data_IF_716104069905
#
_entry.id   IF_716104069905
#
_cell.length_a   1.000
_cell.length_b   1.000
_cell.length_c   1.000
_cell.angle_alpha   90.00
_cell.angle_beta   90.00
_cell.angle_gamma   90.00
#
_symmetry.space_group_name_H-M   'P 1'
#
loop_
_entity.id
_entity.type
_entity.pdbx_description
1 polymer ?
#
# COMPACT_ATOMS: atom_id res chain seq x y z
N UNK A 1 -1.68 -27.97 44.82
CA UNK A 1 -2.09 -27.39 43.57
C UNK A 1 -1.91 -27.96 42.40
N UNK A 2 -2.33 -28.26 41.58
CA UNK A 2 -2.67 -29.28 40.41
C UNK A 2 -1.26 -28.51 39.82
N UNK A 3 -0.93 -29.63 38.36
CA UNK A 3 -0.78 -28.82 37.86
C UNK A 3 -0.88 -28.49 36.50
N UNK A 4 -2.26 -28.73 35.97
CA UNK A 4 -2.93 -28.29 34.99
C UNK A 4 -3.43 -26.63 35.85
N UNK A 5 -3.50 -26.41 36.33
CA UNK A 5 -3.83 -24.69 37.30
C UNK A 5 -2.50 -24.08 37.35
N UNK A 6 -1.26 -24.58 36.95
CA UNK A 6 0.06 -23.52 37.04
C UNK A 6 0.24 -23.31 35.84
N UNK A 7 -0.62 -24.34 34.59
CA UNK A 7 -0.42 -23.77 33.08
C UNK A 7 -0.94 -22.85 32.49
N UNK A 8 -2.35 -22.87 33.13
CA UNK A 8 -3.22 -21.65 32.62
C UNK A 8 -2.53 -20.47 33.16
N UNK A 9 -1.90 -19.85 34.58
CA UNK A 9 -2.03 -19.13 35.04
C UNK A 9 -0.23 -18.52 34.39
N UNK A 10 0.42 -19.38 34.06
CA UNK A 10 2.17 -19.10 33.40
C UNK A 10 1.63 -18.52 32.24
N UNK A 11 0.70 -19.06 31.42
CA UNK A 11 0.61 -18.43 30.06
C UNK A 11 -0.17 -17.18 30.38
N UNK A 12 -1.03 -16.86 30.74
CA UNK A 12 -1.62 -15.37 30.96
C UNK A 12 -0.75 -14.64 31.49
N UNK A 13 0.03 -15.03 32.65
CA UNK A 13 1.00 -13.94 33.12
C UNK A 13 2.34 -13.80 31.68
N UNK A 14 2.63 -14.53 30.88
CA UNK A 14 3.32 -14.62 29.87
C UNK A 14 2.57 -13.24 28.56
N UNK A 15 1.24 -13.60 28.52
CA UNK A 15 -0.10 -12.96 27.51
C UNK A 15 0.68 -11.32 28.00
N UNK A 16 0.29 -11.06 29.90
CA UNK A 16 0.22 -9.54 30.31
C UNK A 16 2.23 -9.02 30.38
N UNK A 17 2.71 -9.90 30.33
CA UNK A 17 4.58 -9.16 29.78
C UNK A 17 4.74 -9.09 28.57
N UNK A 18 3.80 -9.82 27.23
CA UNK A 18 4.37 -9.09 26.14
C UNK A 18 2.66 -8.33 25.92
N UNK A 19 2.33 -8.10 26.58
CA UNK A 19 1.17 -6.96 26.47
C UNK A 19 2.16 -5.57 26.94
N UNK A 20 2.35 -5.58 28.10
CA UNK A 20 3.41 -4.50 28.45
C UNK A 20 4.71 -4.36 28.17
N UNK A 21 5.18 -5.24 27.17
CA UNK A 21 6.62 -5.06 26.79
C UNK A 21 6.21 -4.27 25.44
N UNK A 22 5.18 -4.70 25.02
CA UNK A 22 5.02 -4.13 23.55
C UNK A 22 4.67 -1.95 23.74
N UNK A 23 4.28 -1.79 24.68
CA UNK A 23 4.36 -0.61 25.47
C UNK A 23 5.80 0.22 25.57
N UNK A 24 6.85 -0.61 26.11
CA UNK A 24 8.14 -0.22 26.27
C UNK A 24 9.03 -0.40 24.96
N UNK A 25 8.37 -0.86 23.77
CA UNK A 25 9.24 -1.22 22.46
C UNK A 25 10.05 -2.64 22.19
N UNK A 26 10.92 -2.07 21.19
CA UNK A 26 11.24 -2.96 20.66
C UNK A 26 12.26 -4.02 21.37
N UNK A 27 13.24 -3.39 22.69
CA UNK A 27 14.22 -4.13 23.40
C UNK A 27 13.33 -4.84 24.13
N UNK A 28 12.13 -4.11 24.76
CA UNK A 28 11.76 -4.96 25.83
C UNK A 28 10.72 -6.03 25.49
N UNK A 29 10.42 -6.12 24.06
CA UNK A 29 9.59 -7.36 23.81
C UNK A 29 10.68 -8.19 23.28
N UNK A 30 11.80 -8.07 22.68
CA UNK A 30 13.07 -8.79 22.87
C UNK A 30 13.50 -9.74 24.29
N UNK A 31 13.49 -9.13 24.92
CA UNK A 31 13.87 -9.05 26.28
C UNK A 31 13.08 -10.31 26.64
N UNK A 32 11.84 -10.11 26.75
CA UNK A 32 10.25 -10.85 27.37
C UNK A 32 10.46 -12.23 26.22
N UNK A 33 10.71 -12.01 24.67
CA UNK A 33 10.89 -13.37 23.86
C UNK A 33 11.31 -13.94 23.67
N UNK A 34 12.81 -13.65 24.34
CA UNK A 34 13.60 -14.48 24.86
C UNK A 34 13.48 -15.52 25.88
N UNK A 35 12.69 -14.86 27.07
CA UNK A 35 12.35 -15.73 27.97
C UNK A 35 11.23 -16.36 27.78
N UNK A 36 10.65 -16.20 27.06
CA UNK A 36 9.43 -17.03 26.90
C UNK A 36 9.67 -18.15 25.78
N UNK A 37 10.59 -17.61 24.90
CA UNK A 37 11.00 -18.81 24.18
C UNK A 37 12.55 -20.08 25.05
N UNK A 38 12.72 -19.81 26.11
CA UNK A 38 13.55 -20.29 26.65
C UNK A 38 12.88 -21.19 28.17
N UNK A 39 11.57 -21.21 28.20
CA UNK A 39 10.73 -21.58 29.65
C UNK A 39 10.15 -22.88 28.80
N UNK A 40 10.40 -23.80 27.54
CA UNK A 40 10.04 -24.55 26.80
C UNK A 40 8.99 -25.38 27.29
N UNK A 41 8.28 -25.32 26.07
CA UNK A 41 6.34 -25.37 25.88
C UNK A 41 5.65 -24.57 26.11
N UNK A 42 5.67 -23.39 25.59
CA UNK A 42 4.10 -22.54 25.87
C UNK A 42 2.97 -22.74 25.09
N UNK A 43 2.04 -22.99 25.48
CA UNK A 43 0.39 -22.31 25.18
C UNK A 43 0.66 -21.85 23.93
N UNK A 44 0.46 -22.33 22.93
CA UNK A 44 -0.37 -22.34 21.56
C UNK A 44 -0.66 -20.11 21.44
N UNK A 45 -1.75 -19.96 22.25
CA UNK A 45 -1.93 -18.68 22.10
C UNK A 45 -0.59 -17.25 22.67
N UNK A 46 0.22 -18.23 23.70
CA UNK A 46 1.46 -16.94 23.95
C UNK A 46 2.73 -16.83 22.94
N UNK A 47 2.56 -18.17 21.95
CA UNK A 47 3.84 -18.08 20.73
C UNK A 47 3.12 -17.34 19.48
N UNK A 48 1.68 -17.30 19.73
CA UNK A 48 0.98 -16.04 19.08
C UNK A 48 0.94 -14.85 19.24
N UNK A 49 0.54 -14.79 20.16
CA UNK A 49 1.19 -13.30 21.00
C UNK A 49 2.40 -13.23 20.91
N UNK A 50 3.17 -13.51 21.02
CA UNK A 50 4.71 -13.42 20.37
C UNK A 50 5.00 -12.96 19.07
N UNK A 51 4.47 -13.66 18.67
CA UNK A 51 4.84 -13.55 16.51
C UNK A 51 4.28 -11.86 16.82
N UNK A 52 2.62 -11.89 17.16
CA UNK A 52 2.25 -10.57 16.72
C UNK A 52 2.75 -9.69 17.64
N UNK A 53 3.37 -9.86 18.57
CA UNK A 53 4.23 -8.54 19.41
C UNK A 53 5.43 -8.56 18.61
N UNK A 54 6.33 -9.17 18.20
CA UNK A 54 7.35 -8.71 17.23
C UNK A 54 6.97 -7.95 16.13
N UNK A 55 5.22 -8.29 15.42
CA UNK A 55 5.07 -7.47 14.72
C UNK A 55 4.72 -6.38 14.63
N UNK A 56 4.26 -6.17 15.64
CA UNK A 56 3.75 -4.49 16.27
C UNK A 56 4.91 -3.79 16.30
N UNK A 57 6.46 -4.13 17.21
CA UNK A 57 7.54 -3.50 17.03
C UNK A 57 8.41 -3.51 16.39
N UNK A 58 7.99 -3.96 14.51
CA UNK A 58 8.88 -4.54 13.88
C UNK A 58 10.42 -5.33 13.83
N UNK A 59 9.80 -6.07 14.56
CA UNK A 59 11.20 -7.02 15.31
C UNK A 59 11.05 -8.47 13.83
N UNK A 60 11.02 -7.86 12.82
CA UNK A 60 10.75 -8.65 11.36
C UNK A 60 12.07 -10.20 11.44
N UNK A 61 13.53 -9.97 11.91
CA UNK A 61 14.17 -10.87 12.25
C UNK A 61 13.84 -12.03 13.01
N UNK A 62 13.73 -11.39 13.81
CA UNK A 62 12.92 -12.05 15.60
C UNK A 62 11.81 -12.99 15.64
N UNK A 63 11.08 -12.37 14.81
CA UNK A 63 9.51 -12.60 13.44
C UNK A 63 9.92 -13.88 12.77
N UNK A 64 10.68 -13.78 12.07
CA UNK A 64 10.95 -15.17 11.04
C UNK A 64 11.77 -15.94 11.78
N UNK A 65 12.69 -15.96 12.31
CA UNK A 65 13.07 -16.86 13.49
C UNK A 65 12.10 -17.25 14.13
N UNK A 66 11.36 -16.94 14.94
CA UNK A 66 10.00 -17.60 15.47
C UNK A 66 9.16 -18.31 14.39
N UNK A 67 9.14 -18.16 13.78
CA UNK A 67 8.09 -18.48 12.90
C UNK A 67 8.68 -19.98 11.88
N UNK A 68 10.31 -19.67 11.50
CA UNK A 68 10.88 -20.87 10.94
C UNK A 68 11.00 -21.92 11.91
N UNK A 69 10.99 -21.52 12.98
CA UNK A 69 11.05 -22.37 14.45
C UNK A 69 9.94 -23.45 14.81
N UNK A 70 8.86 -22.37 14.45
CA UNK A 70 7.72 -23.66 14.73
C UNK A 70 7.79 -24.78 14.50
N UNK A 71 7.51 -25.88 14.51
CA UNK A 71 6.73 -27.37 14.70
C UNK A 71 5.36 -27.56 14.31
N UNK A 72 5.53 -29.01 13.64
CA UNK A 72 4.21 -29.16 13.70
C UNK A 72 2.80 -28.77 12.80
N UNK A 73 1.73 -28.71 13.46
CA UNK A 73 0.55 -28.04 12.71
C UNK A 73 0.28 -26.94 12.92
N UNK A 74 0.91 -26.07 13.70
CA UNK A 74 0.91 -24.68 14.05
C UNK A 74 1.70 -23.74 13.13
N UNK A 75 2.64 -24.29 12.75
CA UNK A 75 3.88 -23.76 11.53
C UNK A 75 3.26 -23.85 10.11
N UNK A 76 2.13 -24.79 10.28
CA UNK A 76 1.76 -24.68 9.03
C UNK A 76 0.12 -24.04 8.94
N UNK A 77 -0.17 -23.31 10.05
CA UNK A 77 -1.53 -22.65 9.37
C UNK A 77 -1.63 -21.63 8.86
N UNK A 78 -2.49 -21.55 8.20
CA UNK A 78 -2.57 -19.79 7.25
C UNK A 78 -1.79 -18.51 8.07
N UNK A 79 -2.56 -18.32 9.16
CA UNK A 79 -2.34 -17.21 10.36
C UNK A 79 -0.76 -17.06 9.91
N UNK A 80 -0.30 -17.97 10.66
CA UNK A 80 1.52 -18.09 10.41
C UNK A 80 2.29 -17.79 9.54
N UNK A 81 1.93 -18.45 8.24
CA UNK A 81 2.87 -18.31 7.04
C UNK A 81 2.55 -16.96 6.43
N UNK A 82 1.36 -16.52 6.67
CA UNK A 82 0.52 -15.18 6.20
C UNK A 82 1.83 -14.00 6.80
N UNK A 83 2.12 -14.25 8.44
CA UNK A 83 2.70 -13.31 9.51
C UNK A 83 4.23 -13.66 8.75
N UNK A 84 4.26 -14.91 8.52
CA UNK A 84 5.94 -15.31 8.07
C UNK A 84 6.61 -14.38 6.40
N UNK A 85 5.07 -14.40 5.91
CA UNK A 85 5.43 -13.74 4.51
C UNK A 85 5.23 -12.60 4.44
N UNK A 86 4.85 -11.39 5.39
CA UNK A 86 4.45 -10.65 5.71
C UNK A 86 6.32 -9.69 6.58
N UNK A 87 6.81 -10.77 6.96
CA UNK A 87 7.85 -10.61 8.07
C UNK A 87 8.67 -10.26 6.86
N UNK A 88 8.96 -11.42 5.68
CA UNK A 88 10.23 -11.56 4.61
C UNK A 88 10.09 -10.43 3.97
N UNK A 89 8.40 -10.18 3.48
CA UNK A 89 8.62 -9.01 2.57
C UNK A 89 9.32 -7.14 2.87
N UNK A 90 8.87 -7.29 4.18
CA UNK A 90 9.40 -6.26 5.07
C UNK A 90 11.45 -5.91 5.26
N UNK A 91 11.84 -7.58 5.11
CA UNK A 91 12.97 -7.66 5.23
C UNK A 91 13.43 -7.47 3.82
N UNK A 92 12.63 -6.96 2.59
CA UNK A 92 13.40 -7.01 0.98
C UNK A 92 13.34 -8.60 0.63
N UNK A 93 12.78 -9.77 1.64
CA UNK A 93 13.11 -10.84 1.05
C UNK A 93 11.92 -11.41 0.12
N UNK A 94 11.79 -10.80 -1.37
CA UNK A 94 10.31 -11.14 -2.02
C UNK A 94 9.93 -12.39 -2.47
N UNK A 95 11.37 -13.32 -2.89
CA UNK A 95 10.92 -13.95 -3.88
C UNK A 95 10.38 -15.35 -2.73
N UNK A 96 11.51 -15.16 -1.32
CA UNK A 96 10.81 -16.12 -0.11
C UNK A 96 9.73 -15.65 0.40
N UNK A 97 9.23 -14.60 0.34
CA UNK A 97 7.30 -14.31 0.98
C UNK A 97 6.65 -15.02 -0.32
N UNK A 98 6.80 -14.90 -1.57
CA UNK A 98 5.72 -15.60 -2.87
C UNK A 98 6.16 -16.78 -2.46
N UNK A 99 7.04 -17.16 -2.22
CA UNK A 99 6.93 -18.95 -1.93
C UNK A 99 6.17 -19.22 -1.05
N UNK A 100 6.71 -18.51 0.11
CA UNK A 100 5.49 -19.10 1.52
C UNK A 100 4.06 -19.05 1.01
N UNK A 101 3.72 -18.03 0.26
CA UNK A 101 2.54 -17.33 0.12
C UNK A 101 1.65 -18.92 -1.31
N UNK A 102 2.34 -19.06 -1.74
CA UNK A 102 1.73 -19.83 -2.87
C UNK A 102 2.15 -21.10 -2.80
N UNK A 103 2.71 -21.94 -1.36
CA UNK A 103 2.53 -22.75 -0.67
C UNK A 103 1.47 -22.96 -0.06
N UNK A 104 0.94 -21.95 0.22
CA UNK A 104 -0.12 -21.45 1.21
C UNK A 104 -1.23 -21.52 0.20
N UNK A 105 -1.35 -21.02 -0.71
CA UNK A 105 -2.61 -21.02 -1.58
C UNK A 105 -2.66 -22.39 -2.21
N UNK A 106 -1.85 -23.02 -2.98
CA UNK A 106 -1.77 -24.32 -2.74
C UNK A 106 -2.24 -25.50 -2.29
N UNK A 107 -2.11 -25.05 -0.52
CA UNK A 107 -2.57 -26.08 0.52
C UNK A 107 -3.79 -25.73 0.75
N UNK A 108 -4.38 -24.38 0.93
CA UNK A 108 -5.66 -24.28 1.18
C UNK A 108 -6.42 -23.17 0.79
N UNK A 109 -6.38 -22.96 -0.68
CA UNK A 109 -6.97 -22.52 -1.67
C UNK A 109 -6.95 -21.01 -1.50
N UNK A 110 -6.93 -20.02 -1.87
CA UNK A 110 -7.04 -18.64 -2.17
C UNK A 110 -8.02 -18.17 -1.37
N UNK A 111 -7.37 -17.02 -0.80
CA UNK A 111 -8.02 -16.15 0.12
C UNK A 111 -8.15 -14.54 -0.24
N UNK A 112 -8.87 -13.77 0.54
CA UNK A 112 -9.00 -12.51 0.53
C UNK A 112 -7.57 -12.06 1.05
N UNK A 113 -7.29 -12.68 2.16
CA UNK A 113 -6.31 -12.36 2.71
C UNK A 113 -5.16 -12.36 2.57
N UNK A 114 -4.90 -13.83 1.93
CA UNK A 114 -3.81 -14.50 1.20
C UNK A 114 -3.22 -13.67 -0.19
N UNK A 115 -4.46 -13.12 -0.75
CA UNK A 115 -4.19 -12.49 -2.01
C UNK A 115 -3.78 -11.15 -1.33
N UNK A 116 -4.30 -10.40 -0.68
CA UNK A 116 -4.34 -9.11 -0.28
C UNK A 116 -2.42 -9.20 0.53
N UNK A 117 -1.65 -9.99 0.82
CA UNK A 117 -0.68 -9.94 0.95
C UNK A 117 0.01 -10.16 -0.01
N UNK A 118 -0.37 -11.27 -1.22
CA UNK A 118 0.48 -11.33 -2.29
C UNK A 118 0.87 -10.14 -2.93
N UNK A 119 -0.61 -9.31 -3.16
CA UNK A 119 -0.60 -8.09 -3.89
C UNK A 119 0.27 -6.67 -3.00
N UNK A 120 0.46 -7.04 -1.87
CA UNK A 120 1.39 -6.15 -0.81
C UNK A 120 2.69 -6.36 -1.33
N UNK A 121 3.10 -7.94 -1.54
CA UNK A 121 4.59 -8.24 -1.45
C UNK A 121 5.16 -7.82 -3.01
N UNK A 122 3.65 -7.61 -3.99
CA UNK A 122 3.99 -7.48 -5.47
C UNK A 122 4.41 -5.56 -5.36
N UNK A 123 3.60 -5.16 -4.84
CA UNK A 123 3.88 -3.98 -4.75
C UNK A 123 4.93 -3.13 -4.39
N UNK A 124 5.54 -3.59 -2.92
CA UNK A 124 6.21 -3.02 -2.33
C UNK A 124 7.66 -3.66 -3.15
N UNK A 125 7.89 -4.99 -3.85
CA UNK A 125 8.57 -5.12 -4.55
C UNK A 125 8.90 -3.90 -5.54
N UNK A 126 7.55 -3.77 -6.47
CA UNK A 126 7.55 -2.90 -7.56
C UNK A 126 8.38 -1.61 -7.17
N UNK A 127 8.25 -1.16 -5.86
CA UNK A 127 8.90 0.26 -5.35
C UNK A 127 10.01 0.31 -5.20
N UNK A 128 10.38 -0.79 -4.76
CA UNK A 128 12.14 -1.19 -4.90
C UNK A 128 12.74 -1.27 -6.21
N UNK A 129 11.97 -1.92 -6.97
CA UNK A 129 12.80 -2.16 -8.10
C UNK A 129 12.28 -1.04 -9.57
N UNK A 130 11.80 0.10 -8.95
CA UNK A 130 11.22 1.37 -10.15
C UNK A 130 12.65 1.85 -10.28
N UNK A 131 13.30 2.70 -9.23
CA UNK A 131 14.47 3.20 -9.62
C UNK A 131 15.63 2.33 -10.56
N UNK A 132 15.59 1.08 -9.89
CA UNK A 132 16.66 0.06 -10.83
C UNK A 132 16.61 -0.38 -12.43
N UNK A 133 15.26 -0.94 -12.08
CA UNK A 133 14.77 -1.70 -13.44
C UNK A 133 13.21 -1.48 -13.52
N UNK A 134 12.50 -0.46 -14.81
CA UNK A 134 11.76 -0.31 -14.42
C UNK A 134 10.91 -1.47 -15.20
N UNK A 135 11.35 -2.26 -16.01
CA UNK A 135 10.87 -3.37 -16.63
C UNK A 135 9.95 -4.03 -15.63
N UNK A 136 11.49 -4.74 -14.78
CA UNK A 136 10.98 -5.38 -13.63
C UNK A 136 9.77 -5.18 -12.97
N UNK A 137 9.81 -4.14 -12.59
CA UNK A 137 8.97 -2.87 -11.46
C UNK A 137 7.48 -3.19 -12.02
N UNK A 138 7.51 -2.92 -13.59
CA UNK A 138 6.04 -3.18 -14.25
C UNK A 138 5.64 -4.69 -14.11
N UNK A 139 6.76 -5.64 -14.01
CA UNK A 139 5.83 -7.07 -14.20
C UNK A 139 5.29 -6.99 -12.51
N UNK A 140 6.18 -6.32 -11.41
CA UNK A 140 6.01 -6.55 -10.14
C UNK A 140 4.47 -5.52 -10.00
N UNK A 141 4.07 -5.03 -10.97
CA UNK A 141 2.95 -4.20 -10.53
C UNK A 141 1.81 -4.66 -10.93
N UNK A 142 2.01 -5.57 -12.36
CA UNK A 142 1.06 -5.89 -12.93
C UNK A 142 0.86 -7.34 -11.91
N UNK A 143 1.26 -7.81 -11.16
CA UNK A 143 1.29 -9.39 -10.62
C UNK A 143 0.78 -8.70 -8.90
N UNK A 144 0.65 -7.59 -8.21
CA UNK A 144 0.41 -6.92 -7.30
C UNK A 144 -1.26 -6.49 -7.78
N UNK A 145 -1.46 -5.97 -8.82
CA UNK A 145 -2.74 -5.94 -9.29
C UNK A 145 -3.86 -6.98 -9.52
N UNK A 146 -3.43 -7.94 -9.93
CA UNK A 146 -3.55 -9.22 -10.31
C UNK A 146 -3.92 -9.95 -8.79
N UNK A 147 -3.38 -10.05 -8.07
CA UNK A 147 -3.18 -10.46 -6.76
C UNK A 147 -4.42 -10.05 -5.79
N UNK A 148 -4.74 -8.47 -5.90
CA UNK A 148 -5.74 -8.09 -5.34
C UNK A 148 -6.82 -7.52 -6.05
N UNK A 149 -6.90 -8.05 -7.20
CA UNK A 149 -8.21 -8.32 -8.00
C UNK A 149 -8.78 -10.14 -7.90
N UNK A 150 -7.59 -10.83 -7.44
CA UNK A 150 -7.91 -12.11 -7.41
C UNK A 150 -8.86 -11.93 -5.55
N UNK A 151 -8.12 -10.94 -5.14
CA UNK A 151 -8.88 -11.28 -3.44
C UNK A 151 -9.65 -10.57 -3.77
N UNK A 152 -10.26 -9.55 -3.75
CA UNK A 152 -10.99 -8.59 -4.43
C UNK A 152 -12.49 -9.77 -5.38
N UNK A 153 -12.41 -10.44 -6.25
CA UNK A 153 -13.14 -11.76 -6.73
C UNK A 153 -13.56 -12.39 -5.39
N UNK A 154 -12.49 -13.15 -4.65
CA UNK A 154 -12.76 -14.38 -3.34
C UNK A 154 -13.92 -13.64 -2.76
N UNK A 155 -13.77 -12.70 -2.24
CA UNK A 155 -14.30 -12.04 -0.98
C UNK A 155 -14.92 -10.32 -1.49
N UNK A 156 -15.93 -9.68 -2.38
CA UNK A 156 -16.22 -8.59 -2.91
C UNK A 156 -16.77 -8.08 -1.79
N UNK A 157 -17.38 -8.43 -0.43
CA UNK A 157 -17.48 -7.40 0.71
C UNK A 157 -16.48 -7.04 1.73
N UNK A 158 -15.44 -6.95 0.96
CA UNK A 158 -14.22 -6.69 1.56
C UNK A 158 -13.44 -6.11 0.43
N UNK A 159 -13.41 -4.32 0.70
CA UNK A 159 -13.18 -3.28 0.00
C UNK A 159 -11.23 -3.08 -0.17
N UNK A 160 -10.88 -3.72 0.61
CA UNK A 160 -9.38 -3.68 0.63
C UNK A 160 -8.78 -3.91 -0.48
N UNK A 161 -8.88 -5.34 -1.27
CA UNK A 161 -8.40 -5.51 -2.23
C UNK A 161 -8.32 -4.39 -3.23
N UNK A 162 -9.89 -4.95 -3.64
CA UNK A 162 -10.20 -3.65 -4.46
C UNK A 162 -9.77 -2.90 -4.60
N UNK A 163 -9.68 -1.75 -3.53
CA UNK A 163 -9.32 -0.46 -3.88
C UNK A 163 -7.51 -0.23 -4.14
N UNK A 164 -7.09 -1.20 -3.75
CA UNK A 164 -5.53 -1.47 -3.72
C UNK A 164 -5.18 -1.48 -5.09
N UNK A 165 -6.32 -3.06 -6.10
CA UNK A 165 -6.36 -3.10 -7.45
C UNK A 165 -6.33 -1.35 -8.32
N UNK A 166 -7.10 -1.01 -7.98
CA UNK A 166 -7.91 0.66 -8.53
C UNK A 166 -6.44 1.00 -8.22
N UNK A 167 -5.94 1.26 -7.13
CA UNK A 167 -5.23 2.33 -7.00
C UNK A 167 -3.86 2.13 -7.77
N UNK A 168 -3.01 0.93 -7.96
CA UNK A 168 -2.01 0.12 -8.77
C UNK A 168 -2.48 0.42 -10.10
N UNK A 169 -3.63 0.66 -10.29
CA UNK A 169 -4.05 0.30 -11.66
C UNK A 169 -3.48 1.79 -12.14
N UNK A 170 -3.88 2.71 -11.21
CA UNK A 170 -3.93 3.79 -11.92
C UNK A 170 -2.08 4.65 -11.80
N UNK A 171 -1.22 3.39 -11.55
CA UNK A 171 0.27 3.82 -11.49
C UNK A 171 0.57 3.65 -12.80
N UNK A 172 -0.56 2.58 -13.81
CA UNK A 172 0.57 2.65 -15.09
C UNK A 172 0.49 3.74 -16.06
N UNK A 173 1.21 3.52 -17.01
CA UNK A 173 1.92 4.11 -18.09
C UNK A 173 0.08 5.03 -18.42
N UNK A 174 -0.62 3.63 -19.14
CA UNK A 174 -1.80 3.35 -19.34
C UNK A 174 -2.55 2.83 -18.25
N UNK A 175 -3.40 3.46 -17.88
CA UNK A 175 -4.42 3.81 -16.56
C UNK A 175 -5.30 2.60 -17.68
N UNK A 176 -6.25 1.59 -17.23
CA UNK A 176 -7.21 0.19 -18.15
C UNK A 176 -7.67 -0.29 -16.77
N UNK A 177 -8.40 0.63 -15.90
CA UNK A 177 -8.94 0.01 -14.97
C UNK A 177 -10.54 -0.65 -15.27
N UNK A 178 -11.31 -1.76 -15.31
CA UNK A 178 -12.43 -1.49 -16.00
C UNK A 178 -13.54 -1.04 -15.00
N UNK A 179 -14.86 -0.62 -16.06
CA UNK A 179 -15.27 0.76 -15.31
C UNK A 179 -16.41 0.25 -13.95
N UNK A 180 -16.69 -0.73 -14.19
CA UNK A 180 -17.77 -1.43 -13.05
C UNK A 180 -16.55 -1.95 -11.75
N UNK A 181 -15.69 -1.77 -11.94
CA UNK A 181 -14.62 -2.33 -10.43
C UNK A 181 -15.06 -1.17 -9.37
N UNK A 182 -14.91 0.01 -9.75
CA UNK A 182 -15.27 1.40 -8.16
C UNK A 182 -16.52 1.39 -8.27
N UNK A 183 -17.76 1.12 -8.68
CA UNK A 183 -18.94 1.03 -8.59
C UNK A 183 -19.19 -0.46 -7.75
N UNK A 184 -18.66 -1.20 -7.96
CA UNK A 184 -18.63 -2.90 -6.74
C UNK A 184 -17.88 -2.55 -5.88
N UNK A 185 -16.86 -1.94 -5.51
CA UNK A 185 -16.01 -1.36 -3.90
C UNK A 185 -17.01 -0.40 -3.79
N UNK A 186 -17.42 0.98 -4.40
CA UNK A 186 -18.04 1.22 -3.55
C UNK A 186 -19.50 0.49 -2.53
N UNK A 187 -20.26 -0.27 -3.70
CA UNK A 187 -21.22 -0.88 -2.88
C UNK A 187 -21.12 -1.31 -1.67
N UNK A 188 -19.51 -2.34 -1.56
CA UNK A 188 -19.28 -3.03 -0.72
C UNK A 188 -19.02 -2.04 0.68
N UNK A 189 -18.56 -1.04 0.61
CA UNK A 189 -17.72 0.11 0.95
C UNK A 189 -19.15 0.71 2.01
N UNK A 190 -20.21 1.29 0.71
CA UNK A 190 -21.39 1.76 1.19
C UNK A 190 -21.88 0.90 2.66
N UNK A 191 -22.44 -0.41 2.22
CA UNK A 191 -23.26 -1.54 3.37
C UNK A 191 -22.39 -1.02 4.41
N UNK A 192 -21.01 -1.56 4.15
CA UNK A 192 -20.42 -1.52 5.49
C UNK A 192 -20.76 -0.11 6.60
N UNK A 193 -20.71 0.89 5.89
CA UNK A 193 -20.31 2.52 6.41
C UNK A 193 -22.44 1.92 6.82
N UNK A 194 -23.23 1.74 6.20
CA UNK A 194 -24.43 1.85 6.71
C UNK A 194 -24.57 0.58 7.51
N UNK A 195 -24.00 -0.08 8.04
CA UNK A 195 -23.74 -1.09 9.29
C UNK A 195 -23.86 -0.51 10.55
N UNK A 196 -22.99 0.69 10.32
CA UNK A 196 -22.60 1.49 11.43
C UNK A 196 -21.27 0.89 12.55
N UNK A 197 -20.76 0.30 11.97
CA UNK A 197 -19.68 -0.43 11.60
C UNK A 197 -18.32 -0.31 10.99
N UNK A 198 -18.37 1.20 10.53
CA UNK A 198 -16.93 1.68 9.97
C UNK A 198 -16.01 1.95 10.54
N UNK A 199 -15.16 1.73 10.12
CA UNK A 199 -13.71 2.22 10.96
C UNK A 199 -12.57 3.50 10.16
N UNK A 200 -11.59 3.93 10.60
CA UNK A 200 -10.59 4.26 9.60
C UNK A 200 -10.71 4.11 8.45
N UNK A 201 -10.41 3.16 8.17
CA UNK A 201 -10.05 2.14 6.75
C UNK A 201 -11.32 2.56 5.69
N UNK A 202 -12.30 2.12 6.31
CA UNK A 202 -13.51 2.44 5.16
C UNK A 202 -13.64 3.86 4.68
N UNK A 203 -13.68 5.10 5.79
CA UNK A 203 -13.55 6.65 5.16
C UNK A 203 -12.22 6.96 4.63
N UNK A 204 -10.86 6.14 4.85
CA UNK A 204 -10.05 6.21 3.97
C UNK A 204 -9.88 5.55 2.92
N UNK A 205 -10.25 4.72 2.66
CA UNK A 205 -10.98 4.08 1.09
C UNK A 205 -11.98 5.00 0.06
N UNK A 206 -13.29 5.13 1.26
CA UNK A 206 -13.80 6.00 0.19
C UNK A 206 -13.07 7.76 0.30
N UNK A 207 -12.20 8.37 0.42
CA UNK A 207 -11.55 9.35 0.04
C UNK A 207 -10.29 9.03 -1.06
N UNK A 208 -10.11 7.59 -1.23
CA UNK A 208 -8.86 7.42 -2.25
C UNK A 208 -10.07 6.61 -3.64
N UNK A 209 -11.49 6.59 -3.17
CA UNK A 209 -11.85 6.60 -4.68
C UNK A 209 -12.51 7.99 -4.84
N UNK A 210 -13.06 8.99 -4.16
CA UNK A 210 -13.04 10.28 -4.36
C UNK A 210 -12.18 10.95 -5.28
N UNK A 211 -11.01 10.79 -4.37
CA UNK A 211 -9.67 11.42 -5.48
C UNK A 211 -9.34 10.90 -6.58
N UNK A 212 -9.55 9.36 -6.75
CA UNK A 212 -9.80 8.42 -8.02
C UNK A 212 -10.64 8.89 -9.36
N UNK A 213 -12.21 9.34 -8.80
CA UNK A 213 -12.94 10.04 -9.31
C UNK A 213 -13.17 11.42 -9.55
N UNK A 214 -12.09 12.46 -9.16
CA UNK A 214 -12.12 13.73 -8.79
C UNK A 214 -13.14 14.48 -8.39
N UNK A 215 -13.83 13.93 -7.10
CA UNK A 215 -14.47 14.30 -6.60
C UNK A 215 -14.12 14.80 -5.48
N UNK A 216 -13.81 16.46 -5.53
CA UNK A 216 -12.74 16.62 -4.36
C UNK A 216 -13.83 17.29 -3.16
N UNK A 217 -14.86 17.54 -2.97
CA UNK A 217 -15.84 17.69 -2.41
C UNK A 217 -16.40 16.22 -1.33
N UNK A 218 -16.61 15.14 -2.19
CA UNK A 218 -16.78 13.85 -1.57
C UNK A 218 -15.15 13.37 -0.66
N UNK A 219 -13.94 13.56 -1.21
CA UNK A 219 -12.93 13.64 -0.81
C UNK A 219 -12.92 14.27 0.95
N UNK A 220 -12.89 15.72 0.66
CA UNK A 220 -12.45 16.41 1.59
C UNK A 220 -13.53 15.81 3.18
N UNK A 221 -15.16 15.70 2.66
CA UNK A 221 -16.09 15.22 3.61
C UNK A 221 -15.34 13.62 4.63
N UNK A 222 -14.58 12.63 3.25
CA UNK A 222 -14.40 11.45 3.62
C UNK A 222 -13.14 11.41 4.79
N UNK A 223 -12.29 12.31 4.24
CA UNK A 223 -11.05 12.82 5.08
C UNK A 223 -11.52 13.31 6.56
N UNK A 224 -12.26 14.14 6.37
CA UNK A 224 -12.96 14.57 7.87
C UNK A 224 -13.52 13.02 8.85
N UNK A 225 -13.80 12.09 8.19
CA UNK A 225 -14.25 11.14 8.90
C UNK A 225 -13.47 10.49 9.12
N UNK A 226 -12.44 9.70 8.42
CA UNK A 226 -11.33 8.82 8.69
C UNK A 226 -10.37 10.12 9.67
N UNK A 227 -10.18 10.87 9.79
CA UNK A 227 -9.38 11.88 10.94
C UNK A 227 -10.38 11.58 12.38
N UNK A 228 -11.29 11.24 12.29
CA UNK A 228 -12.56 11.06 13.40
C UNK A 228 -12.38 9.68 14.19
N UNK A 229 -11.69 8.99 13.22
CA UNK A 229 -11.79 7.61 13.20
C UNK A 229 -10.64 6.68 13.79
N UNK A 230 -9.61 7.48 13.41
CA UNK A 230 -7.83 7.02 13.61
C UNK A 230 -7.44 6.50 14.87
N UNK A 231 -6.76 5.58 15.09
CA UNK A 231 -6.38 4.88 16.06
C UNK A 231 -4.43 4.96 16.37
N UNK A 232 -4.23 5.21 15.23
CA UNK A 232 -2.60 4.95 15.09
C UNK A 232 -2.13 6.06 14.36
N UNK A 233 -0.76 6.33 14.50
CA UNK A 233 -0.04 7.00 14.06
C UNK A 233 0.19 6.93 12.50
N UNK A 234 -0.36 5.89 12.34
CA UNK A 234 0.62 5.11 10.71
C UNK A 234 -0.49 4.85 9.48
N UNK A 235 -1.46 4.94 9.78
CA UNK A 235 -2.77 4.86 9.51
C UNK A 235 -3.29 5.94 8.46
N UNK A 236 -2.82 7.62 8.82
CA UNK A 236 -2.78 8.50 7.87
C UNK A 236 -1.95 8.62 6.97
N UNK A 237 -0.88 8.28 7.30
CA UNK A 237 0.53 8.36 6.98
C UNK A 237 0.42 7.41 5.45
N UNK A 238 0.45 6.02 5.75
CA UNK A 238 -0.42 5.16 4.81
C UNK A 238 -1.72 6.07 3.59
N UNK A 239 -2.18 6.77 4.15
CA UNK A 239 -3.18 7.03 3.21
C UNK A 239 -2.73 7.77 2.12
N UNK A 240 -1.92 8.89 3.03
CA UNK A 240 -1.24 9.90 2.37
C UNK A 240 -0.34 9.57 1.24
N UNK A 241 0.73 8.50 1.50
CA UNK A 241 1.11 7.68 1.06
C UNK A 241 0.61 7.31 -0.54
N UNK A 242 -0.76 6.31 -0.10
CA UNK A 242 -1.04 5.94 -1.79
C UNK A 242 -1.93 7.47 -2.50
N UNK A 243 -2.79 8.28 -1.73
CA UNK A 243 -2.79 9.72 -2.52
C UNK A 243 -1.49 10.12 -3.42
N UNK A 244 -0.17 10.40 -2.64
CA UNK A 244 0.89 10.70 -3.31
C UNK A 244 1.59 10.13 -4.66
N UNK A 245 1.64 8.82 -4.43
CA UNK A 245 1.13 7.77 -5.54
C UNK A 245 0.31 8.26 -6.52
N UNK A 246 -0.75 7.96 -6.21
CA UNK A 246 -2.02 8.69 -7.58
C UNK A 246 -1.76 10.47 -8.21
N UNK A 247 -0.97 10.93 -7.16
CA UNK A 247 -1.28 12.12 -7.66
C UNK A 247 0.79 12.64 -8.51
N UNK A 248 1.03 11.57 -8.12
CA UNK A 248 2.70 11.91 -8.78
C UNK A 248 2.22 10.88 -10.49
N UNK A 249 1.54 9.70 -10.28
CA UNK A 249 1.43 8.99 -11.67
C UNK A 249 0.66 9.90 -12.50
N UNK A 250 -0.47 10.17 -12.38
CA UNK A 250 -1.26 11.65 -12.60
C UNK A 250 -0.04 12.69 -13.40
N UNK A 251 0.41 13.14 -12.88
CA UNK A 251 1.46 14.23 -13.12
C UNK A 251 2.82 13.76 -13.89
N UNK A 252 2.98 12.66 -13.78
CA UNK A 252 4.25 11.96 -14.57
C UNK A 252 3.35 12.19 -16.16
N UNK A 253 2.02 11.34 -16.40
CA UNK A 253 1.21 11.29 -17.28
C UNK A 253 1.08 12.58 -18.01
N UNK A 254 0.95 13.69 -17.57
CA UNK A 254 0.29 14.52 -18.14
C UNK A 254 1.80 15.44 -18.51
N UNK A 255 2.83 15.62 -17.87
CA UNK A 255 3.93 16.00 -18.14
C UNK A 255 4.52 15.31 -19.58
N UNK A 256 4.16 13.94 -19.82
CA UNK A 256 4.74 12.88 -20.56
C UNK A 256 3.93 13.33 -22.02
N UNK A 257 2.16 13.83 -22.12
CA UNK A 257 2.01 13.97 -22.82
C UNK A 257 2.06 15.49 -23.44
N UNK A 258 2.32 16.06 -22.62
CA UNK A 258 2.81 17.68 -23.22
C UNK A 258 4.21 17.94 -23.68
N UNK A 259 5.10 17.13 -23.07
CA UNK A 259 6.35 16.63 -24.02
C UNK A 259 6.03 16.01 -25.28
N UNK A 260 5.41 15.19 -25.39
CA UNK A 260 4.68 14.90 -26.80
C UNK A 260 4.22 15.21 -27.76
N UNK A 261 3.55 16.32 -27.38
CA UNK A 261 2.77 17.19 -28.08
C UNK A 261 3.35 18.64 -28.59
N UNK A 262 4.06 18.99 -27.51
CA UNK A 262 5.70 19.88 -27.85
C UNK A 262 6.85 19.24 -28.86
N UNK A 263 7.23 17.97 -29.07
CA UNK A 263 7.92 17.33 -29.81
C UNK A 263 7.16 17.25 -31.12
N UNK A 264 5.61 16.81 -31.61
CA UNK A 264 5.11 17.07 -32.33
C UNK A 264 4.59 18.38 -32.76
N UNK A 265 4.40 19.05 -32.53
CA UNK A 265 4.40 20.68 -32.90
C UNK A 265 5.67 21.28 -33.40
N UNK A 266 6.70 21.12 -32.80
CA UNK A 266 8.00 21.24 -33.19
C UNK A 266 8.61 20.79 -34.22
N UNK A 267 8.36 19.09 -34.55
CA UNK A 267 8.21 18.43 -35.76
C UNK A 267 7.84 18.86 -36.78
N UNK A 268 6.36 19.29 -36.60
CA UNK A 268 5.01 20.20 -37.99
C UNK A 268 5.72 21.17 -38.41
N UNK A 269 6.62 22.76 -37.16
CA UNK A 269 6.56 23.68 -37.73
C UNK A 269 8.51 23.37 -38.79
N UNK A 270 9.00 22.61 -38.39
CA UNK A 270 10.18 22.24 -39.12
C UNK A 270 10.39 21.88 -40.54
N UNK A 271 9.16 20.55 -40.78
CA UNK A 271 8.65 20.61 -42.00
C UNK A 271 7.90 21.50 -42.74
N UNK A 272 7.82 22.43 -42.27
CA UNK A 272 6.44 23.29 -42.90
C UNK A 272 7.57 24.57 -43.51
N UNK A 273 9.19 24.68 -42.61
CA UNK A 273 9.71 25.71 -43.15
C UNK A 273 10.92 25.45 -43.96
N UNK A 274 11.28 24.12 -43.65
CA UNK A 274 12.08 23.15 -44.96
C UNK A 274 11.85 23.74 -46.12
N UNK A 275 10.13 23.85 -46.26
CA UNK A 275 9.54 24.08 -47.64
C UNK A 275 9.65 25.62 -48.20
N UNK A 276 9.65 26.41 -46.96
CA UNK A 276 9.73 27.94 -47.38
C UNK A 276 11.06 28.61 -47.05
N UNK A 277 12.48 28.14 -47.41
CA UNK A 277 13.57 28.56 -47.38
C UNK A 277 14.87 29.73 -46.95
N UNK A 278 13.54 30.24 -46.06
CA UNK A 278 13.73 31.57 -45.29
C UNK A 278 14.25 31.40 -43.99
N UNK A 279 15.45 32.13 -43.31
CA UNK A 279 15.96 32.35 -41.87
C UNK A 279 15.68 31.23 -40.80
N UNK A 280 16.13 30.27 -41.53
CA UNK A 280 16.12 28.68 -40.58
C UNK A 280 16.68 28.87 -39.09
N UNK A 281 17.87 30.16 -38.58
CA UNK A 281 18.37 29.80 -37.25
C UNK A 281 17.44 30.68 -36.33
N UNK A 282 16.77 31.42 -36.43
CA UNK A 282 15.89 32.27 -35.92
C UNK A 282 14.35 31.63 -35.85
N UNK A 283 14.15 30.76 -36.78
CA UNK A 283 12.36 30.01 -36.81
C UNK A 283 12.47 29.03 -35.97
N UNK A 284 14.28 28.51 -35.93
CA UNK A 284 14.22 27.59 -34.80
C UNK A 284 14.50 28.05 -33.45
N UNK A 285 15.17 28.69 -33.44
CA UNK A 285 15.04 29.39 -31.83
C UNK A 285 13.57 29.57 -31.41
N UNK A 286 12.64 30.14 -32.11
CA UNK A 286 11.51 30.76 -32.13
C UNK A 286 10.81 29.49 -31.87
N UNK A 287 10.49 28.40 -32.57
CA UNK A 287 9.93 27.07 -32.65
C UNK A 287 10.64 26.93 -30.68
N UNK A 288 11.37 26.81 -30.62
CA UNK A 288 12.24 25.84 -29.11
C UNK A 288 11.62 27.01 -28.24
N UNK A 289 11.63 28.57 -28.25
CA UNK A 289 11.20 29.24 -27.19
C UNK A 289 9.84 28.88 -26.98
N UNK A 290 8.34 28.57 -27.74
CA UNK A 290 7.13 28.66 -28.23
C UNK A 290 7.10 26.90 -26.98
N UNK A 291 7.53 26.01 -27.96
CA UNK A 291 7.91 24.67 -26.84
C UNK A 291 8.25 24.71 -25.52
N UNK A 292 9.16 25.52 -25.38
CA UNK A 292 9.48 25.45 -23.73
C UNK A 292 8.32 26.22 -23.12
N UNK A 293 7.70 27.07 -23.17
CA UNK A 293 6.68 27.85 -22.98
C UNK A 293 5.19 27.25 -22.70
N UNK A 294 4.70 26.53 -23.89
CA UNK A 294 4.02 25.35 -23.99
C UNK A 294 4.07 24.10 -22.83
N UNK A 295 5.36 23.88 -22.63
CA UNK A 295 5.92 22.91 -21.76
C UNK A 295 5.23 23.23 -20.69
N UNK A 296 5.74 24.79 -19.91
CA UNK A 296 5.75 25.29 -19.20
C UNK A 296 4.68 25.36 -17.87
N UNK A 297 3.44 26.09 -19.27
CA UNK A 297 1.94 26.29 -18.89
C UNK A 297 1.10 25.08 -18.71
N UNK A 298 1.94 23.82 -19.58
CA UNK A 298 1.17 22.51 -18.55
C UNK A 298 1.63 22.18 -17.83
N UNK A 299 2.78 22.36 -17.34
CA UNK A 299 3.54 21.60 -16.07
C UNK A 299 2.37 22.76 -14.85
N UNK A 300 2.55 23.37 -14.97
CA UNK A 300 1.93 24.74 -14.39
C UNK A 300 -0.13 24.10 -13.80
N UNK A 301 -0.79 24.26 -14.84
CA UNK A 301 -1.67 23.62 -14.96
C UNK A 301 -1.99 22.22 -14.61
N UNK A 302 -1.15 21.46 -14.46
CA UNK A 302 -1.21 19.75 -14.36
C UNK A 302 -1.00 20.10 -12.82
N UNK A 303 -0.04 20.78 -12.50
CA UNK A 303 0.13 21.11 -10.90
C UNK A 303 -1.24 21.41 -10.36
N UNK A 304 -1.86 22.52 -10.71
CA UNK A 304 -3.14 23.51 -10.30
C UNK A 304 -4.39 22.47 -10.23
N UNK A 305 -4.32 21.26 -11.18
CA UNK A 305 -5.15 20.23 -10.68
C UNK A 305 -5.07 19.54 -9.80
N UNK A 306 -3.88 18.91 -9.55
CA UNK A 306 -3.08 18.85 -8.11
C UNK A 306 -3.22 19.27 -7.09
N UNK A 307 -3.18 20.32 -6.92
CA UNK A 307 -3.31 20.96 -5.76
C UNK A 307 -4.06 20.49 -4.27
N UNK A 308 -5.05 20.19 -4.56
CA UNK A 308 -6.11 19.95 -4.03
C UNK A 308 -6.31 18.60 -3.25
N UNK A 309 -5.72 17.50 -3.61
CA UNK A 309 -4.64 16.42 -3.74
C UNK A 309 -3.53 16.57 -2.63
N UNK A 310 -2.86 17.50 -2.72
CA UNK A 310 -1.70 17.17 -2.40
C UNK A 310 -2.05 18.48 -0.75
N UNK A 311 -2.84 19.05 -1.24
CA UNK A 311 -3.55 19.82 0.22
C UNK A 311 -4.14 18.65 1.23
N UNK A 312 -5.00 17.86 0.74
CA UNK A 312 -5.10 16.80 1.59
C UNK A 312 -4.62 15.96 2.33
N UNK A 313 -3.36 15.45 1.60
CA UNK A 313 -1.72 14.60 1.90
C UNK A 313 -0.65 15.54 3.02
N UNK A 314 -1.25 16.56 2.61
CA UNK A 314 -0.39 17.39 3.99
C UNK A 314 -0.95 17.56 5.06
N UNK A 315 -2.77 17.68 5.06
CA UNK A 315 -3.58 17.73 6.12
C UNK A 315 -3.46 15.94 7.21
N UNK A 316 -3.65 15.28 6.26
CA UNK A 316 -3.27 13.66 6.25
C UNK A 316 -1.92 13.58 7.30
N UNK A 317 -0.70 13.92 6.89
CA UNK A 317 0.55 13.74 7.28
C UNK A 317 0.62 15.00 8.20
N UNK A 318 -0.16 16.24 8.65
CA UNK A 318 -0.07 16.91 9.75
C UNK A 318 -0.93 16.24 10.95
N UNK A 319 -2.10 15.49 10.63
CA UNK A 319 -2.43 15.35 12.01
C UNK A 319 -1.61 13.93 12.38
N UNK A 320 -1.38 13.28 11.45
CA UNK A 320 -0.38 12.23 11.77
C UNK A 320 0.96 12.67 12.91
N UNK A 321 1.02 13.58 12.37
CA UNK A 321 2.41 14.39 13.09
C UNK A 321 1.65 14.70 14.76
N UNK A 322 0.53 15.40 14.78
CA UNK A 322 -0.23 16.29 16.03
C UNK A 322 -0.40 14.34 16.72
N UNK A 323 -0.74 13.24 16.09
CA UNK A 323 -1.12 12.16 17.56
C UNK A 323 0.16 11.58 17.98
N UNK A 324 1.26 12.04 17.03
CA UNK A 324 2.99 10.96 17.58
C UNK A 324 3.49 12.52 18.35
N UNK A 325 2.67 13.45 18.89
CA UNK A 325 3.39 14.86 19.74
C UNK A 325 2.36 14.09 21.10
#
# INVERSE_FOLDING_TARGET
>A
MPLWLRGSNSSQLSKQRLAEARKQGKEAVRQTGRAVRTRGVEDVGVIIDLLLSYRAVECWPEMIDLAKGLAGPLASTAMVQEQLALALNREGKTEEAVKVLDNLVRRHGITSETSGILGRVYKDAAERYRPIDEKKASVYLEKAIESYLRGFEFDAKDAYPGINAVTLMELRDQPNRPKDLIPRISEALERQIASGKADYWDYATQLEIAVLLGEEKTAKSALQMAVATDRETWEPKSTANNLNLIRNARLRRELRSAQEAANAAGAAAGRQQVQTGAGQRAAARSAQRAEQTARRDAEQAAKQKADWVEKIEKDLLAHAEFLSS
#
